data_IF_483898401648
#
_entry.id   IF_483898401648
#
_cell.length_a   1.000
_cell.length_b   1.000
_cell.length_c   1.000
_cell.angle_alpha   90.00
_cell.angle_beta   90.00
_cell.angle_gamma   90.00
#
_symmetry.space_group_name_H-M   'P 1'
#
loop_
_entity.id
_entity.type
_entity.pdbx_description
1 polymer ?
#
# COMPACT_ATOMS: atom_id res chain seq x y z
N UNK A 1 -27.95 -4.20 -15.21
CA UNK A 1 -27.61 -4.38 -14.18
C UNK A 1 -27.31 -4.88 -13.37
N UNK A 2 -26.78 -4.67 -11.91
CA UNK A 2 -25.94 -5.16 -10.83
C UNK A 2 -26.85 -6.45 -10.59
N UNK A 3 -26.21 -7.39 -10.04
CA UNK A 3 -26.86 -8.25 -8.70
C UNK A 3 -27.23 -7.60 -7.62
N UNK A 4 -28.27 -7.63 -6.54
CA UNK A 4 -28.78 -7.14 -5.72
C UNK A 4 -27.90 -6.84 -4.51
N UNK A 5 -27.25 -8.47 -4.64
CA UNK A 5 -26.33 -7.89 -3.43
C UNK A 5 -25.17 -7.27 -3.62
N UNK A 6 -24.76 -6.87 -5.04
CA UNK A 6 -23.72 -6.55 -5.36
C UNK A 6 -23.45 -4.72 -4.99
N UNK A 7 -25.23 -4.69 -5.51
CA UNK A 7 -25.45 -2.74 -5.76
C UNK A 7 -25.03 -1.96 -4.17
N UNK A 8 -25.62 -2.74 -3.18
CA UNK A 8 -24.96 -2.05 -1.94
C UNK A 8 -23.58 -1.25 -1.76
N UNK A 9 -22.60 -2.43 -2.45
CA UNK A 9 -21.30 -2.27 -1.87
C UNK A 9 -20.89 -0.95 -3.33
N UNK A 10 -21.33 -1.32 -4.17
CA UNK A 10 -21.35 -0.64 -5.53
C UNK A 10 -21.53 0.84 -5.11
N UNK A 11 -23.00 1.21 -4.57
CA UNK A 11 -22.81 2.52 -4.26
C UNK A 11 -22.13 3.02 -3.06
N UNK A 12 -21.76 2.14 -2.26
CA UNK A 12 -20.58 2.67 -1.14
C UNK A 12 -19.57 3.16 -1.54
N UNK A 13 -18.59 2.58 -2.75
CA UNK A 13 -17.53 2.79 -3.63
C UNK A 13 -17.73 3.74 -4.20
N UNK A 14 -18.78 4.48 -4.83
CA UNK A 14 -18.96 5.39 -5.94
C UNK A 14 -19.26 6.88 -4.89
N UNK A 15 -19.88 6.16 -3.60
CA UNK A 15 -20.15 7.33 -2.70
C UNK A 15 -18.35 8.13 -2.13
N UNK A 16 -17.48 6.88 -1.44
CA UNK A 16 -16.31 7.17 -0.93
C UNK A 16 -15.36 7.96 -2.76
N UNK A 17 -15.27 7.47 -3.47
CA UNK A 17 -14.82 8.13 -4.90
C UNK A 17 -15.17 9.45 -5.06
N UNK A 18 -17.03 9.91 -4.91
CA UNK A 18 -17.40 11.27 -5.23
C UNK A 18 -16.69 11.97 -3.81
N UNK A 19 -16.68 11.70 -2.75
CA UNK A 19 -16.50 12.50 -1.34
C UNK A 19 -14.27 12.71 -1.55
N UNK A 20 -13.78 11.27 -2.24
CA UNK A 20 -12.65 11.84 -2.49
C UNK A 20 -12.14 12.97 -3.48
N UNK A 21 -12.99 12.97 -4.80
CA UNK A 21 -12.86 14.33 -5.38
C UNK A 21 -13.44 15.44 -4.84
N UNK A 22 -14.21 15.41 -4.05
CA UNK A 22 -14.86 16.73 -3.03
C UNK A 22 -13.68 17.11 -2.41
N UNK A 23 -13.01 16.47 -1.93
CA UNK A 23 -11.90 16.66 -1.06
C UNK A 23 -10.63 17.16 -1.86
N UNK A 24 -10.40 16.00 -2.87
CA UNK A 24 -8.92 16.60 -4.02
C UNK A 24 -9.77 16.34 -5.71
N UNK A 25 -10.15 17.59 -5.98
CA UNK A 25 -10.52 17.68 -7.02
C UNK A 25 -9.45 17.14 -8.31
N UNK A 26 -8.19 17.14 -8.41
CA UNK A 26 -7.46 16.86 -9.53
C UNK A 26 -7.09 15.73 -8.91
N UNK A 27 -6.49 14.90 -8.24
CA UNK A 27 -6.28 13.60 -8.17
C UNK A 27 -7.81 12.51 -7.44
N UNK A 28 -8.35 12.87 -6.53
CA UNK A 28 -9.48 12.24 -5.74
C UNK A 28 -9.11 11.29 -5.28
N UNK A 29 -9.30 9.99 -5.45
CA UNK A 29 -9.07 8.26 -4.73
C UNK A 29 -7.55 7.90 -5.22
N UNK A 30 -6.95 8.68 -5.96
CA UNK A 30 -6.26 8.27 -6.95
C UNK A 30 -4.93 8.94 -5.96
N UNK A 31 -5.14 10.27 -5.60
CA UNK A 31 -3.83 10.60 -4.71
C UNK A 31 -3.79 9.98 -3.22
N UNK A 32 -5.21 8.88 -2.92
CA UNK A 32 -4.90 8.29 -1.29
C UNK A 32 -4.47 6.86 -1.82
N UNK A 33 -4.61 6.79 -2.87
CA UNK A 33 -3.82 5.25 -3.74
C UNK A 33 -2.29 5.75 -3.63
N UNK A 34 -1.64 6.51 -4.86
CA UNK A 34 -0.54 6.84 -4.79
C UNK A 34 0.08 7.20 -3.13
N UNK A 35 -0.27 7.53 -2.42
CA UNK A 35 0.27 8.07 -1.13
C UNK A 35 0.52 6.68 -0.22
N UNK A 36 -0.65 5.37 -0.47
CA UNK A 36 -0.35 4.34 -0.08
C UNK A 36 0.45 3.63 -0.92
N UNK A 37 0.84 4.00 -2.11
CA UNK A 37 1.78 2.93 -3.28
C UNK A 37 3.30 3.73 -2.14
N UNK A 38 3.53 4.87 -1.97
CA UNK A 38 4.59 5.55 -1.70
C UNK A 38 4.84 4.87 0.07
N UNK A 39 4.08 4.69 0.72
CA UNK A 39 4.15 4.15 2.06
C UNK A 39 5.11 2.79 1.99
N UNK A 40 4.01 1.71 0.81
CA UNK A 40 4.75 0.49 0.78
C UNK A 40 6.07 0.43 0.14
N UNK A 41 5.97 1.25 -0.38
CA UNK A 41 7.88 1.01 -1.58
C UNK A 41 8.44 1.43 -0.16
N UNK A 42 8.50 2.29 0.80
CA UNK A 42 9.20 2.66 1.75
C UNK A 42 9.41 1.74 2.72
N UNK A 43 8.36 0.85 2.41
CA UNK A 43 8.40 0.01 4.01
C UNK A 43 9.66 -1.19 2.81
N UNK A 44 8.62 -1.82 1.90
CA UNK A 44 9.75 -2.86 1.02
C UNK A 44 11.19 -2.49 1.20
N UNK A 45 11.70 -1.08 1.06
CA UNK A 45 12.96 -0.38 1.26
C UNK A 45 13.49 -1.04 2.48
N UNK A 46 12.94 -0.73 3.40
CA UNK A 46 12.87 -1.12 4.58
C UNK A 46 13.49 -2.39 5.09
N UNK A 47 12.43 -2.85 4.40
CA UNK A 47 12.14 -5.20 4.89
C UNK A 47 13.79 -5.38 4.15
N UNK A 48 13.68 -4.88 3.28
CA UNK A 48 14.81 -5.28 1.94
C UNK A 48 16.32 -4.80 2.83
N UNK A 49 16.59 -3.46 3.41
CA UNK A 49 17.74 -3.10 4.19
C UNK A 49 18.23 -4.19 5.38
N UNK A 50 16.94 -4.37 6.14
CA UNK A 50 17.25 -5.15 7.83
C UNK A 50 17.36 -6.41 6.82
N UNK A 51 17.19 -7.10 6.00
CA UNK A 51 17.53 -8.91 5.51
C UNK A 51 18.28 -8.29 4.69
N UNK A 52 19.41 -7.48 4.48
CA UNK A 52 20.75 -7.50 3.98
C UNK A 52 21.46 -7.35 5.18
N UNK A 53 21.52 -6.46 6.44
CA UNK A 53 22.08 -6.44 7.64
C UNK A 53 22.02 -7.65 8.43
N UNK A 54 21.06 -8.52 8.49
CA UNK A 54 20.68 -10.03 8.88
C UNK A 54 21.46 -11.12 8.33
N UNK A 55 21.75 -10.83 6.84
CA UNK A 55 22.51 -12.06 6.16
C UNK A 55 24.12 -11.68 6.45
N UNK A 56 24.70 -9.86 6.58
CA UNK A 56 26.03 -9.88 7.01
C UNK A 56 26.01 -10.43 8.22
N UNK A 57 25.24 -10.53 9.47
CA UNK A 57 25.67 -10.73 10.57
C UNK A 57 25.31 -12.62 10.72
N UNK A 58 24.28 -13.56 9.89
CA UNK A 58 24.55 -14.62 10.13
C UNK A 58 25.55 -15.10 9.44
N UNK A 59 26.75 -14.26 8.61
CA UNK A 59 27.91 -14.84 7.65
C UNK A 59 29.17 -14.60 8.92
N UNK A 60 29.20 -13.41 9.93
CA UNK A 60 30.02 -13.09 10.44
C UNK A 60 29.90 -13.98 11.78
N UNK A 61 28.92 -14.56 12.27
CA UNK A 61 29.01 -15.49 13.45
C UNK A 61 28.85 -16.76 12.88
N UNK A 62 29.45 -17.46 11.76
CA UNK A 62 30.21 -18.56 11.56
C UNK A 62 31.12 -18.49 11.82
N UNK A 63 31.49 -19.99 12.69
CA UNK A 63 32.90 -20.09 13.17
C UNK A 63 33.81 -20.01 12.57
N UNK A 64 34.87 -19.54 12.34
CA UNK A 64 36.26 -19.74 11.77
C UNK A 64 36.64 -21.06 12.67
N UNK A 65 36.53 -22.57 11.65
CA UNK A 65 37.00 -23.69 12.14
C UNK A 65 38.48 -23.35 12.21
#
# INVERSE_FOLDING_TARGET
>A
DLPEDQRANTVSSLVYEANARVRDPVNGCVGEITALQSQLADKIAEVERLQVLLEAEKSNRSPSS
#
